data_IF_770773574169
#
_entry.id   IF_770773574169
#
_cell.length_a   1.000
_cell.length_b   1.000
_cell.length_c   1.000
_cell.angle_alpha   90.00
_cell.angle_beta   90.00
_cell.angle_gamma   90.00
#
_symmetry.space_group_name_H-M   'P 1'
#
loop_
_entity.id
_entity.type
_entity.pdbx_description
1 polymer ?
#
# COMPACT_ATOMS: atom_id res chain seq x y z
N UNK A 1 50.09 14.50 23.50
CA UNK A 1 48.58 13.60 23.89
C UNK A 1 47.63 13.87 22.79
N UNK A 2 47.50 12.44 21.90
CA UNK A 2 45.94 12.93 21.44
C UNK A 2 45.14 12.83 21.76
N UNK A 3 44.03 13.44 21.73
CA UNK A 3 42.34 13.03 21.58
C UNK A 3 41.93 12.56 20.70
N UNK A 4 41.83 11.30 21.12
CA UNK A 4 40.77 10.04 20.80
C UNK A 4 39.15 10.70 20.06
N UNK A 5 39.53 10.38 19.02
CA UNK A 5 37.98 10.88 18.35
C UNK A 5 37.30 9.67 18.18
N UNK A 6 36.52 10.10 19.47
CA UNK A 6 35.32 9.24 19.05
C UNK A 6 34.23 8.94 18.63
N UNK A 7 34.43 8.35 17.45
CA UNK A 7 33.00 8.63 16.44
C UNK A 7 32.02 7.85 17.07
N UNK A 8 31.34 8.50 17.61
CA UNK A 8 29.70 8.33 18.54
C UNK A 8 28.78 7.34 17.46
N UNK A 9 29.43 6.08 17.14
CA UNK A 9 28.36 5.28 16.19
C UNK A 9 27.28 5.34 17.51
N UNK A 10 26.60 5.70 16.52
CA UNK A 10 25.12 5.57 17.56
C UNK A 10 24.67 4.10 17.58
N UNK A 11 24.82 3.43 17.97
CA UNK A 11 24.51 1.65 17.79
C UNK A 11 22.85 1.62 17.82
N UNK A 12 22.35 1.20 16.44
CA UNK A 12 21.33 0.93 16.18
C UNK A 12 20.78 0.33 17.19
N UNK A 13 19.17 0.51 17.95
CA UNK A 13 18.69 -0.27 18.79
C UNK A 13 18.42 -1.99 17.83
N UNK A 14 18.70 -2.96 18.64
CA UNK A 14 18.38 -4.05 17.46
C UNK A 14 17.07 -4.30 17.38
N UNK A 15 16.24 -3.65 18.36
CA UNK A 15 14.58 -3.90 18.33
C UNK A 15 13.85 -3.13 16.87
N UNK A 16 14.70 -1.76 16.42
CA UNK A 16 14.97 -1.30 14.79
C UNK A 16 15.31 -2.14 13.59
N UNK A 17 16.25 -2.84 14.09
CA UNK A 17 16.84 -3.62 12.89
C UNK A 17 16.17 -4.66 12.86
N UNK A 18 15.53 -5.28 13.31
CA UNK A 18 14.25 -6.92 13.45
C UNK A 18 13.03 -6.04 13.08
N UNK A 19 12.95 -4.79 13.48
CA UNK A 19 11.31 -4.16 12.63
C UNK A 19 11.95 -4.06 11.17
N UNK A 20 13.15 -3.54 10.68
CA UNK A 20 13.19 -3.19 9.34
C UNK A 20 13.73 -4.17 8.72
N UNK A 21 14.15 -5.63 9.30
CA UNK A 21 14.27 -6.79 8.63
C UNK A 21 12.52 -7.31 8.37
N UNK A 22 11.94 -7.51 9.56
CA UNK A 22 10.36 -7.81 9.04
C UNK A 22 9.97 -6.83 7.70
N UNK A 23 10.01 -5.43 7.66
CA UNK A 23 9.56 -4.59 7.30
C UNK A 23 9.90 -5.23 5.71
N UNK A 24 10.80 -5.20 5.62
CA UNK A 24 11.50 -6.08 4.58
C UNK A 24 11.34 -7.45 3.38
N UNK A 25 11.17 -8.28 4.72
CA UNK A 25 10.41 -9.34 4.34
C UNK A 25 8.90 -9.58 3.93
N UNK A 26 8.25 -8.71 4.36
CA UNK A 26 6.15 -8.33 4.21
C UNK A 26 6.95 -7.22 2.68
N UNK A 27 8.08 -6.54 2.22
CA UNK A 27 7.94 -5.99 1.26
C UNK A 27 8.54 -6.80 -0.19
N UNK A 28 8.77 -7.80 0.08
CA UNK A 28 9.26 -9.08 -0.53
C UNK A 28 8.17 -10.25 -1.29
N UNK A 29 7.39 -10.29 -0.35
CA UNK A 29 6.36 -11.16 -0.19
C UNK A 29 5.20 -10.23 -1.09
N UNK A 30 4.88 -8.82 -0.37
CA UNK A 30 4.15 -8.40 -1.62
C UNK A 30 4.64 -8.07 -2.83
N UNK A 31 6.03 -7.56 -3.21
CA UNK A 31 6.18 -7.80 -4.25
C UNK A 31 6.31 -9.06 -5.52
N UNK A 32 6.26 -9.98 -4.65
CA UNK A 32 5.95 -11.56 -5.52
C UNK A 32 4.61 -11.63 -5.69
N UNK A 33 3.14 -11.60 -4.57
CA UNK A 33 1.91 -11.65 -5.07
C UNK A 33 1.98 -10.20 -5.88
N UNK A 34 2.39 -9.36 -5.88
CA UNK A 34 1.64 -7.69 -7.11
C UNK A 34 2.45 -8.32 -8.03
N UNK A 35 3.60 -8.56 -8.51
CA UNK A 35 3.56 -8.87 -9.67
C UNK A 35 2.85 -9.92 -10.34
N UNK A 36 2.34 -10.73 -9.92
CA UNK A 36 1.15 -11.77 -10.41
C UNK A 36 0.02 -10.93 -10.90
N UNK A 37 -0.65 -10.43 -9.58
CA UNK A 37 -1.52 -8.88 -9.79
C UNK A 37 -1.53 -8.63 -10.93
N UNK A 38 -0.53 -7.85 -11.31
CA UNK A 38 -0.22 -6.52 -12.10
C UNK A 38 -0.41 -7.42 -13.72
N UNK A 39 0.07 -8.80 -13.67
CA UNK A 39 0.16 -9.66 -14.89
C UNK A 39 -1.48 -9.69 -15.18
N UNK A 40 -2.09 -9.66 -14.72
CA UNK A 40 -3.35 -10.09 -15.11
C UNK A 40 -4.61 -8.52 -15.12
N UNK A 41 -3.45 -7.54 -14.81
CA UNK A 41 -4.23 -6.25 -14.95
C UNK A 41 -3.95 -5.38 -16.37
N UNK A 42 -3.90 -6.05 -17.12
CA UNK A 42 -3.99 -6.28 -18.55
C UNK A 42 -5.12 -5.64 -19.26
N UNK A 43 -5.51 -4.22 -20.10
CA UNK A 43 -6.27 -3.76 -20.52
C UNK A 43 -7.28 -4.62 -21.34
N UNK A 44 -6.93 -5.21 -21.77
CA UNK A 44 -7.56 -6.66 -22.72
C UNK A 44 -8.03 -7.89 -22.12
N UNK A 45 -7.23 -8.09 -21.15
CA UNK A 45 -7.81 -9.17 -20.14
C UNK A 45 -8.90 -8.83 -18.97
N UNK A 46 -9.04 -7.14 -18.79
CA UNK A 46 -9.88 -6.86 -17.77
C UNK A 46 -10.87 -6.75 -18.72
N UNK A 47 -10.68 -6.52 -19.98
CA UNK A 47 -12.33 -6.52 -20.71
C UNK A 47 -12.98 -7.82 -20.63
N UNK A 48 -11.84 -8.55 -21.11
CA UNK A 48 -13.01 -9.71 -20.70
C UNK A 48 -13.82 -10.05 -19.25
N UNK A 49 -13.61 -9.59 -17.93
CA UNK A 49 -13.96 -9.46 -16.72
C UNK A 49 -15.12 -8.87 -16.58
N UNK A 50 -16.45 -9.49 -16.10
CA UNK A 50 -18.08 -9.09 -15.98
C UNK A 50 -17.67 -7.75 -15.33
N UNK A 51 -18.09 -6.31 -15.64
CA UNK A 51 -18.14 -5.29 -15.05
C UNK A 51 -17.93 -4.81 -13.67
N UNK A 52 -18.72 -5.29 -12.66
CA UNK A 52 -18.48 -6.05 -11.41
C UNK A 52 -17.43 -5.95 -10.67
N UNK A 53 -16.69 -7.29 -11.22
CA UNK A 53 -15.52 -8.09 -11.05
C UNK A 53 -14.38 -7.06 -11.87
N UNK A 54 -14.53 -6.30 -12.75
CA UNK A 54 -13.48 -5.30 -12.86
C UNK A 54 -13.28 -4.47 -12.34
N UNK A 55 -14.79 -3.61 -11.83
CA UNK A 55 -14.53 -2.82 -11.08
C UNK A 55 -14.12 -2.99 -9.58
N UNK A 56 -14.04 -3.88 -9.30
CA UNK A 56 -13.44 -4.06 -7.77
C UNK A 56 -11.55 -4.63 -7.92
N UNK A 57 -11.52 -5.01 -9.19
CA UNK A 57 -10.12 -5.30 -9.23
C UNK A 57 -9.27 -3.62 -9.25
N UNK A 58 -9.79 -2.72 -10.32
CA UNK A 58 -9.34 -1.37 -10.55
C UNK A 58 -9.66 -0.67 -9.30
N UNK A 59 -10.55 -1.33 -7.99
CA UNK A 59 -10.40 -0.30 -6.59
C UNK A 59 -9.31 -0.92 -6.03
N UNK A 60 -8.90 -2.07 -6.16
CA UNK A 60 -8.22 -2.95 -5.29
C UNK A 60 -6.57 -2.73 -5.61
N UNK A 61 -6.03 -2.33 -7.11
CA UNK A 61 -5.47 -1.61 -7.43
C UNK A 61 -4.89 -0.15 -7.38
N UNK A 62 -6.05 0.22 -7.06
CA UNK A 62 -6.07 2.15 -6.78
C UNK A 62 -5.63 1.73 -5.22
N UNK A 63 -5.74 1.13 -4.33
CA UNK A 63 -6.09 0.85 -2.73
C UNK A 63 -4.48 0.50 -2.71
N UNK A 64 -3.97 -0.46 -3.53
CA UNK A 64 -2.61 -1.09 -3.30
C UNK A 64 -1.48 -0.10 -3.72
N UNK A 65 -1.36 0.80 -4.70
CA UNK A 65 -1.05 2.14 -4.94
C UNK A 65 -0.90 3.04 -3.90
N UNK A 66 -2.12 3.34 -3.36
CA UNK A 66 -2.28 4.43 -2.25
C UNK A 66 -1.56 3.92 -1.21
N UNK A 67 -1.50 2.67 -0.45
CA UNK A 67 -0.50 2.28 0.55
C UNK A 67 0.62 2.19 0.13
N UNK A 68 1.04 1.88 -1.14
CA UNK A 68 2.07 1.31 -1.41
C UNK A 68 3.12 3.35 -1.57
N UNK A 69 2.50 3.87 -2.02
CA UNK A 69 2.79 5.45 -1.72
C UNK A 69 3.22 5.76 -0.25
N UNK A 70 2.28 5.60 0.66
CA UNK A 70 2.18 5.93 1.73
C UNK A 70 3.20 5.37 2.88
N UNK A 71 3.42 4.37 2.48
CA UNK A 71 4.26 3.52 2.99
C UNK A 71 5.80 4.05 2.04
N UNK A 72 5.85 4.29 1.02
CA UNK A 72 7.19 5.16 0.67
C UNK A 72 7.25 6.47 1.25
N UNK A 73 6.49 7.47 1.38
CA UNK A 73 6.25 8.58 1.95
C UNK A 73 7.00 8.46 3.31
N UNK A 74 6.03 7.70 4.19
CA UNK A 74 6.70 7.03 5.33
C UNK A 74 8.50 6.54 5.49
N UNK A 75 8.65 6.24 4.83
CA UNK A 75 10.07 5.68 4.60
C UNK A 75 10.97 6.74 4.21
N UNK A 76 10.35 7.50 3.47
CA UNK A 76 11.51 9.31 3.44
C UNK A 76 11.36 10.06 4.68
N UNK A 77 10.20 9.80 5.40
CA UNK A 77 10.31 10.44 6.78
C UNK A 77 9.13 11.99 6.52
N UNK A 78 8.43 11.57 5.38
CA UNK A 78 7.12 12.43 5.34
C UNK A 78 6.03 11.45 5.83
N UNK A 79 5.23 12.33 6.62
CA UNK A 79 3.97 12.12 7.36
C UNK A 79 2.99 12.44 6.49
N UNK A 80 1.89 11.07 6.11
CA UNK A 80 1.07 11.36 5.05
C UNK A 80 -0.04 11.90 5.66
N UNK A 81 -0.11 13.03 6.77
CA UNK A 81 -1.39 13.11 7.31
C UNK A 81 -1.11 14.61 6.57
N UNK A 82 0.03 14.89 6.50
CA UNK A 82 0.52 16.35 6.07
C UNK A 82 0.61 16.72 4.97
N UNK A 83 0.50 15.77 3.94
CA UNK A 83 1.14 15.18 2.51
C UNK A 83 -0.42 15.47 1.32
N UNK A 84 -0.21 16.33 0.62
CA UNK A 84 -1.51 16.53 -0.38
C UNK A 84 -2.05 15.65 -0.95
N UNK A 85 -1.43 14.06 -0.44
CA UNK A 85 -2.01 12.86 -1.14
C UNK A 85 -3.56 12.63 -0.25
N UNK A 86 -3.43 13.07 0.95
CA UNK A 86 -4.26 12.61 2.10
C UNK A 86 -5.24 13.33 1.13
N UNK A 87 -6.00 13.81 0.68
CA UNK A 87 -7.27 14.50 -0.21
C UNK A 87 -7.71 13.25 -1.16
N UNK A 88 -6.41 12.77 -1.56
CA UNK A 88 -6.62 11.95 -3.03
C UNK A 88 -6.98 10.44 -2.62
N UNK A 89 -6.44 9.93 -1.38
CA UNK A 89 -6.27 8.95 -0.17
C UNK A 89 -8.32 9.16 0.03
N UNK A 90 -8.60 10.22 0.58
CA UNK A 90 -9.76 10.32 1.10
C UNK A 90 -10.66 9.57 0.06
N UNK A 91 -10.54 10.28 -1.11
CA UNK A 91 -11.66 9.71 -2.31
C UNK A 91 -12.52 8.88 -2.61
N UNK A 92 -11.34 7.86 -2.40
CA UNK A 92 -11.44 6.32 -2.59
C UNK A 92 -12.34 5.59 -1.47
N UNK A 93 -12.06 6.15 0.06
CA UNK A 93 -12.93 5.22 1.43
C UNK A 93 -14.32 5.98 1.13
N UNK A 94 -15.10 6.72 0.35
CA UNK A 94 -16.40 7.10 0.15
C UNK A 94 -16.59 6.42 -0.85
N UNK A 95 -16.19 5.50 -1.82
CA UNK A 95 -16.08 5.04 -3.18
C UNK A 95 -16.51 3.04 -2.43
N UNK A 96 -15.81 2.97 -1.48
CA UNK A 96 -16.05 1.83 -0.84
C UNK A 96 -17.05 1.41 0.20
N UNK A 97 -17.17 2.30 1.25
CA UNK A 97 -18.40 2.47 1.93
C UNK A 97 -20.00 2.50 0.68
N UNK A 98 -20.15 2.90 -0.51
CA UNK A 98 -21.14 2.84 -1.14
C UNK A 98 -20.86 0.77 -1.98
N UNK A 99 -19.85 0.45 -1.99
CA UNK A 99 -19.89 -0.75 -2.57
C UNK A 99 -19.92 -1.69 -1.64
N UNK A 100 -20.09 -1.43 -0.26
CA UNK A 100 -19.90 -2.35 0.90
C UNK A 100 -21.95 -2.46 1.06
N UNK A 101 -22.49 -1.18 0.61
CA UNK A 101 -23.87 -0.59 0.70
C UNK A 101 -24.94 -1.79 -0.09
N UNK A 102 -23.93 -1.78 -0.82
CA UNK A 102 -24.75 -2.81 -2.24
C UNK A 102 -24.97 -4.17 -2.81
N UNK A 103 -23.95 -4.35 -1.68
CA UNK A 103 -24.04 -6.32 -1.58
C UNK A 103 -24.95 -6.64 -0.54
N UNK A 104 -25.34 -5.94 0.21
CA UNK A 104 -26.73 -6.24 1.36
C UNK A 104 -27.80 -5.97 0.54
N UNK A 105 -28.38 -5.77 -0.55
CA UNK A 105 -29.62 -5.46 -0.99
C UNK A 105 -30.37 -6.57 -1.86
N UNK A 106 -29.69 -7.70 -2.65
CA UNK A 106 -29.90 -8.35 -3.53
C UNK A 106 -30.85 -9.95 -2.89
N UNK A 107 -32.12 -9.53 -1.91
CA UNK A 107 -32.74 -10.73 -2.03
C UNK A 107 -33.90 -10.25 -2.85
N UNK A 108 -33.90 -10.91 -4.39
CA UNK A 108 -35.26 -11.07 -5.34
C UNK A 108 -35.79 -11.88 -5.09
N UNK A 109 -37.16 -11.83 -4.87
CA UNK A 109 -38.29 -12.85 -5.14
C UNK A 109 -38.03 -13.30 -6.43
#
# INVERSE_FOLDING_TARGET
>A
MEAGNECNSRIVPERVMEAVKRTLVNVEELRTNFDEFLSLSDPEVQAEMPPLQRAQSLLLLAKAASTLFTVRLRCNGVQPDDHPIKRELCGYNSVFYQTSQTDSGEERP
#
